data_IF_025533036203
#
_entry.id   IF_025533036203
#
_cell.length_a   1.000
_cell.length_b   1.000
_cell.length_c   1.000
_cell.angle_alpha   90.00
_cell.angle_beta   90.00
_cell.angle_gamma   90.00
#
_symmetry.space_group_name_H-M   'P 1'
#
loop_
_entity.id
_entity.type
_entity.pdbx_description
1 polymer ?
#
# COMPACT_ATOMS: atom_id res chain seq x y z
N UNK A 1 -40.60 21.59 30.74
CA UNK A 1 -40.04 21.38 29.73
C UNK A 1 -38.08 21.16 29.92
N UNK A 2 -38.21 19.84 29.37
CA UNK A 2 -36.54 19.30 29.88
C UNK A 2 -35.48 19.78 28.38
N UNK A 3 -34.96 20.82 28.66
CA UNK A 3 -34.05 21.21 27.41
C UNK A 3 -33.37 19.88 26.97
N UNK A 4 -33.74 19.18 26.52
CA UNK A 4 -32.74 17.95 25.62
C UNK A 4 -31.54 18.94 25.16
N UNK A 5 -30.74 19.13 25.87
CA UNK A 5 -28.92 19.46 25.15
C UNK A 5 -28.53 18.21 24.46
N UNK A 6 -28.80 18.41 23.60
CA UNK A 6 -28.25 17.85 22.59
C UNK A 6 -26.93 18.31 22.38
N UNK A 7 -25.92 17.38 23.28
CA UNK A 7 -24.84 17.09 23.85
C UNK A 7 -24.43 16.47 22.79
N UNK A 8 -24.25 16.71 21.34
CA UNK A 8 -23.59 15.87 19.99
C UNK A 8 -22.04 15.96 20.94
N UNK A 9 -21.89 14.86 21.45
CA UNK A 9 -20.69 14.48 22.00
C UNK A 9 -19.67 14.28 20.60
N UNK A 10 -19.20 14.90 20.22
CA UNK A 10 -18.14 15.41 19.45
C UNK A 10 -17.25 14.21 20.30
N UNK A 11 -16.92 13.20 19.62
CA UNK A 11 -15.90 12.03 20.33
C UNK A 11 -15.16 12.09 19.38
N UNK A 12 -14.21 13.08 20.24
CA UNK A 12 -12.76 13.35 19.21
C UNK A 12 -11.92 12.21 18.64
N UNK A 13 -12.45 10.88 19.48
CA UNK A 13 -12.00 9.47 19.09
C UNK A 13 -12.43 9.10 17.65
N UNK A 14 -13.50 9.34 17.60
CA UNK A 14 -14.14 8.91 16.07
C UNK A 14 -13.37 9.67 15.06
N UNK A 15 -12.99 11.11 15.57
CA UNK A 15 -12.77 11.87 14.15
C UNK A 15 -11.37 11.75 14.15
N UNK A 16 -10.58 10.78 14.79
CA UNK A 16 -9.44 10.80 14.75
C UNK A 16 -9.56 9.69 14.04
N UNK A 17 -9.87 8.76 14.26
CA UNK A 17 -10.65 7.18 13.44
C UNK A 17 -10.61 7.24 12.19
N UNK A 18 -11.73 8.67 11.57
CA UNK A 18 -11.38 8.94 10.44
C UNK A 18 -10.72 9.13 10.06
N UNK A 19 -10.03 10.35 10.16
CA UNK A 19 -8.64 11.00 9.60
C UNK A 19 -7.21 9.71 9.41
N UNK A 20 -7.44 9.12 10.03
CA UNK A 20 -6.71 7.60 10.00
C UNK A 20 -6.88 6.70 8.88
N UNK A 21 -8.09 6.60 8.92
CA UNK A 21 -8.84 5.80 7.90
C UNK A 21 -8.13 6.19 6.73
N UNK A 22 -8.81 7.57 6.50
CA UNK A 22 -8.01 8.43 5.20
C UNK A 22 -6.70 8.49 4.72
N UNK A 23 -5.77 8.21 5.72
CA UNK A 23 -4.44 8.61 5.26
C UNK A 23 -4.25 7.01 4.93
N UNK A 24 -4.55 6.23 5.64
CA UNK A 24 -4.55 4.52 5.04
C UNK A 24 -4.69 4.20 3.32
N UNK A 25 -6.37 4.88 3.25
CA UNK A 25 -6.32 4.54 1.98
C UNK A 25 -5.43 5.81 1.27
N UNK A 26 -4.81 6.74 1.42
CA UNK A 26 -4.31 7.13 0.78
C UNK A 26 -2.83 7.09 0.31
N UNK A 27 -2.04 6.77 1.21
CA UNK A 27 -0.96 5.73 1.35
C UNK A 27 -1.13 4.53 0.21
N UNK A 28 -2.06 3.79 0.76
CA UNK A 28 -2.31 2.50 -0.34
C UNK A 28 -2.84 2.69 -1.27
N UNK A 29 -3.30 3.67 -1.82
CA UNK A 29 -4.02 4.11 -3.21
C UNK A 29 -2.73 4.47 -3.94
N UNK A 30 -2.07 5.70 -3.55
CA UNK A 30 -0.81 6.42 -3.99
C UNK A 30 0.51 5.73 -4.30
N UNK A 31 0.51 4.65 -3.55
CA UNK A 31 1.70 3.28 -3.83
C UNK A 31 1.06 2.42 -4.53
N UNK A 32 0.16 1.92 -4.39
CA UNK A 32 -0.60 0.88 -5.45
C UNK A 32 -0.80 1.69 -6.88
N UNK A 33 -1.09 2.87 -7.20
CA UNK A 33 -1.21 3.85 -8.45
C UNK A 33 0.18 3.57 -9.15
N UNK A 34 1.09 3.78 -7.98
CA UNK A 34 2.75 4.07 -9.06
C UNK A 34 2.84 2.85 -8.97
N UNK A 35 2.99 1.85 -8.72
CA UNK A 35 3.35 0.40 -8.93
C UNK A 35 2.61 0.13 -9.94
N UNK A 36 1.08 0.19 -10.26
CA UNK A 36 0.38 -0.13 -11.64
C UNK A 36 1.30 0.30 -12.80
N UNK A 37 0.89 1.78 -12.52
CA UNK A 37 2.00 2.58 -13.61
C UNK A 37 3.03 2.08 -13.75
N UNK A 38 4.03 1.66 -12.98
CA UNK A 38 5.28 0.80 -13.28
C UNK A 38 5.46 -0.57 -13.83
N UNK A 39 4.35 -1.14 -13.11
CA UNK A 39 4.24 -2.57 -14.46
C UNK A 39 3.82 -2.14 -16.05
N UNK A 40 2.49 -1.23 -16.07
CA UNK A 40 1.99 -1.21 -17.28
C UNK A 40 3.27 -0.34 -18.06
N UNK A 41 4.26 0.19 -17.73
CA UNK A 41 5.02 1.03 -17.92
C UNK A 41 6.36 -0.05 -19.09
N UNK A 42 6.40 -1.39 -18.34
CA UNK A 42 7.12 -2.51 -18.96
C UNK A 42 6.47 -3.07 -20.10
N UNK A 43 5.16 -3.02 -20.32
CA UNK A 43 3.87 -3.66 -21.51
C UNK A 43 4.56 -2.77 -22.54
N UNK A 44 4.16 -1.47 -21.94
CA UNK A 44 4.41 -0.26 -23.33
C UNK A 44 5.41 0.17 -23.68
N UNK A 45 6.72 -0.87 -23.21
CA UNK A 45 8.09 -0.71 -23.94
C UNK A 45 8.76 0.79 -24.27
N UNK A 46 8.22 1.11 -22.99
CA UNK A 46 8.53 2.53 -22.80
C UNK A 46 10.32 2.67 -22.45
N UNK A 47 10.58 3.75 -22.72
CA UNK A 47 12.26 4.66 -22.57
C UNK A 47 13.11 4.07 -21.34
N UNK A 48 13.60 3.10 -21.03
CA UNK A 48 14.49 2.70 -19.16
C UNK A 48 14.79 3.99 -18.50
N UNK A 49 14.72 5.37 -19.52
CA UNK A 49 14.99 6.51 -18.51
C UNK A 49 13.43 6.90 -17.76
N UNK A 50 12.61 6.35 -18.67
CA UNK A 50 11.11 7.45 -17.69
C UNK A 50 10.50 5.67 -17.00
N UNK A 51 10.98 4.96 -16.87
CA UNK A 51 11.14 3.64 -16.06
C UNK A 51 11.78 3.95 -14.67
N UNK A 52 13.51 4.07 -14.88
CA UNK A 52 13.97 4.57 -13.47
C UNK A 52 13.33 5.73 -13.05
N UNK A 53 12.81 6.53 -13.67
CA UNK A 53 12.15 8.02 -13.59
C UNK A 53 11.06 7.46 -12.10
N UNK A 54 10.22 6.59 -12.75
CA UNK A 54 8.68 6.10 -12.10
C UNK A 54 9.25 5.52 -11.23
N UNK A 55 10.03 5.08 -10.74
CA UNK A 55 11.09 3.69 -9.52
C UNK A 55 11.53 4.50 -8.96
N UNK A 56 12.31 5.60 -9.03
CA UNK A 56 12.72 6.63 -7.69
C UNK A 56 11.96 7.42 -7.82
N UNK A 57 10.28 8.12 -8.12
CA UNK A 57 9.51 8.51 -7.30
C UNK A 57 8.63 7.48 -6.68
N UNK A 58 8.54 6.24 -6.81
CA UNK A 58 7.86 5.02 -6.12
C UNK A 58 8.63 5.03 -4.78
N UNK A 59 9.96 5.21 -4.74
CA UNK A 59 11.28 5.12 -3.64
C UNK A 59 10.49 6.06 -2.51
N UNK A 60 11.18 7.26 -3.14
CA UNK A 60 10.77 8.64 -3.10
C UNK A 60 9.42 8.97 -2.12
N UNK A 61 8.68 8.90 -2.94
CA UNK A 61 7.28 8.88 -2.14
C UNK A 61 6.87 8.27 -1.13
N UNK A 62 7.48 6.99 -1.14
CA UNK A 62 6.98 5.92 0.39
C UNK A 62 8.19 6.68 1.19
N UNK A 63 9.36 6.77 0.98
CA UNK A 63 9.91 7.18 2.30
C UNK A 63 9.81 8.39 2.61
N UNK A 64 8.91 9.58 1.76
CA UNK A 64 8.78 11.01 1.99
C UNK A 64 7.19 10.32 2.64
N UNK A 65 6.63 9.72 2.60
CA UNK A 65 5.14 8.75 2.96
C UNK A 65 5.25 8.44 4.69
N UNK A 66 6.26 7.84 4.73
CA UNK A 66 6.72 7.33 6.13
C UNK A 66 7.19 8.34 7.00
N UNK A 67 8.28 9.30 6.92
CA UNK A 67 8.65 10.41 7.24
C UNK A 67 7.88 11.74 7.75
N UNK A 68 6.87 11.48 6.91
CA UNK A 68 5.55 12.71 6.84
C UNK A 68 4.42 11.96 7.60
N UNK A 69 4.25 10.78 7.53
CA UNK A 69 3.08 10.20 8.38
C UNK A 69 3.77 9.32 9.97
N UNK A 70 5.17 9.45 10.09
CA UNK A 70 5.57 9.06 11.30
C UNK A 70 5.13 8.67 12.67
N UNK A 71 3.96 9.37 12.58
CA UNK A 71 3.20 8.94 13.95
C UNK A 71 2.17 8.67 13.83
N UNK A 72 1.55 8.29 12.55
CA UNK A 72 0.22 7.27 12.16
C UNK A 72 0.97 5.72 11.81
N UNK A 73 2.28 5.57 11.54
CA UNK A 73 2.88 4.23 11.38
C UNK A 73 3.45 3.92 13.30
N UNK A 74 3.19 4.94 13.77
CA UNK A 74 4.07 4.82 15.25
C UNK A 74 2.73 3.81 15.82
N UNK A 75 1.32 4.51 15.79
CA UNK A 75 -0.14 3.61 15.55
C UNK A 75 -0.51 2.00 15.49
N UNK A 76 -0.47 1.37 16.56
CA UNK A 76 -0.06 0.07 16.57
C UNK A 76 -1.02 -0.54 15.81
N UNK A 77 -2.23 -0.56 15.62
CA UNK A 77 -3.04 -1.48 14.57
C UNK A 77 -3.13 -0.81 12.96
N UNK A 78 -3.38 0.11 12.92
CA UNK A 78 -3.58 0.87 11.83
C UNK A 78 -2.50 1.11 10.51
N UNK A 79 -1.24 1.52 11.62
CA UNK A 79 -0.20 1.73 11.12
C UNK A 79 0.81 0.51 10.60
N UNK A 80 0.22 -0.28 11.35
CA UNK A 80 0.81 -1.86 11.14
C UNK A 80 0.17 -2.18 10.09
N UNK A 81 -0.74 -2.27 9.98
CA UNK A 81 -1.77 -2.81 9.15
C UNK A 81 -1.04 -2.24 7.34
N UNK A 82 -0.86 -0.82 7.30
CA UNK A 82 -0.49 -0.22 6.40
C UNK A 82 0.92 -0.58 5.80
N UNK A 83 1.97 -0.28 7.16
CA UNK A 83 3.36 -1.11 6.54
C UNK A 83 3.20 -2.34 5.86
N UNK A 84 2.43 -3.19 6.82
CA UNK A 84 2.61 -4.73 6.02
C UNK A 84 1.70 -4.79 4.76
N UNK A 85 0.72 -3.96 4.16
CA UNK A 85 0.47 -4.17 2.89
C UNK A 85 1.77 -3.20 2.19
N UNK A 86 2.42 -2.39 2.35
CA UNK A 86 3.40 -1.75 1.73
C UNK A 86 4.11 -2.31 1.34
N UNK A 87 4.54 -3.16 2.88
CA UNK A 87 5.55 -4.24 2.76
C UNK A 87 5.53 -5.65 1.81
N UNK A 88 4.31 -6.21 1.29
CA UNK A 88 3.27 -7.01 0.43
C UNK A 88 3.26 -6.35 -0.59
N UNK A 89 3.38 -5.38 -1.21
CA UNK A 89 2.80 -4.60 -2.07
C UNK A 89 4.41 -5.01 -2.92
N UNK A 90 5.37 -4.05 -2.26
CA UNK A 90 6.71 -4.07 -2.75
C UNK A 90 7.64 -5.76 -2.80
N UNK A 91 6.99 -6.82 -2.37
CA UNK A 91 7.55 -8.06 -2.29
C UNK A 91 6.88 -8.49 -3.56
N UNK A 92 5.43 -8.13 -3.58
CA UNK A 92 5.06 -8.88 -5.02
C UNK A 92 5.19 -8.34 -6.44
N UNK A 93 5.50 -6.44 -6.30
CA UNK A 93 6.01 -6.07 -7.37
C UNK A 93 7.24 -6.65 -7.69
N UNK A 94 8.18 -7.18 -6.70
CA UNK A 94 10.01 -7.35 -7.13
C UNK A 94 9.32 -9.05 -7.38
N UNK A 95 8.53 -9.78 -6.71
CA UNK A 95 8.24 -11.00 -7.42
C UNK A 95 7.79 -11.13 -9.20
N UNK A 96 6.28 -10.33 -9.16
CA UNK A 96 6.27 -10.16 -10.60
C UNK A 96 7.51 -9.62 -11.72
N UNK A 97 8.35 -8.64 -11.17
CA UNK A 97 9.12 -8.53 -12.33
C UNK A 97 9.72 -9.30 -12.73
N UNK A 98 10.49 -10.41 -11.57
CA UNK A 98 11.44 -11.71 -11.64
C UNK A 98 10.68 -12.36 -12.75
N UNK A 99 9.80 -12.76 -12.18
CA UNK A 99 8.79 -13.73 -13.09
C UNK A 99 8.67 -13.10 -14.57
N UNK A 100 8.55 -11.69 -14.94
CA UNK A 100 8.64 -11.22 -16.17
C UNK A 100 9.48 -11.10 -16.95
N UNK A 101 10.80 -11.09 -16.25
CA UNK A 101 11.79 -10.98 -16.50
C UNK A 101 12.55 -12.58 -16.84
N UNK A 102 12.33 -13.42 -16.51
CA UNK A 102 12.18 -14.91 -17.04
C UNK A 102 11.23 -15.15 -18.28
N UNK A 103 10.13 -14.93 -18.07
CA UNK A 103 9.53 -14.93 -18.92
C UNK A 103 9.88 -14.38 -20.16
N UNK A 104 10.12 -12.81 -20.42
CA UNK A 104 11.00 -12.51 -21.80
C UNK A 104 12.09 -13.29 -22.47
N UNK A 105 12.81 -13.79 -21.54
CA UNK A 105 14.16 -14.78 -22.30
C UNK A 105 13.28 -15.94 -23.12
N UNK A 106 11.77 -16.03 -23.17
CA UNK A 106 11.14 -17.11 -23.92
C UNK A 106 10.41 -16.69 -24.65
N UNK A 107 9.61 -15.83 -24.44
CA UNK A 107 7.93 -14.50 -25.13
C UNK A 107 8.52 -13.61 -25.14
N UNK A 108 8.30 -12.19 -26.06
CA UNK A 108 8.24 -11.18 -25.44
C UNK A 108 6.82 -10.46 -25.20
N UNK A 109 7.03 -10.05 -23.79
CA UNK A 109 6.22 -9.10 -23.04
C UNK A 109 4.84 -8.16 -24.07
N UNK A 110 3.74 -8.94 -24.18
CA UNK A 110 2.75 -8.52 -25.31
C UNK A 110 1.57 -8.00 -23.97
N UNK A 111 0.74 -7.36 -24.56
CA UNK A 111 -0.59 -7.30 -23.88
C UNK A 111 -1.02 -7.53 -23.52
N UNK A 112 -1.36 -8.79 -24.15
CA UNK A 112 -2.30 -10.12 -23.57
C UNK A 112 -1.97 -10.48 -22.21
N UNK A 113 -0.48 -10.78 -21.86
CA UNK A 113 0.00 -11.13 -20.77
C UNK A 113 -0.12 -9.85 -19.72
N UNK A 114 -0.24 -8.56 -19.79
CA UNK A 114 -0.53 -7.22 -18.87
C UNK A 114 -1.40 -7.59 -17.73
N UNK A 115 -2.21 -8.16 -17.96
CA UNK A 115 -3.46 -8.53 -17.56
C UNK A 115 -3.11 -10.03 -16.27
N UNK A 116 -2.50 -10.75 -16.74
CA UNK A 116 -2.44 -12.18 -16.14
C UNK A 116 -0.83 -11.89 -15.18
N UNK A 117 -0.18 -10.55 -15.59
CA UNK A 117 1.09 -10.04 -14.52
C UNK A 117 0.38 -9.28 -13.44
N UNK A 118 -0.60 -8.15 -13.85
CA UNK A 118 -1.25 -7.36 -12.70
C UNK A 118 -2.29 -8.33 -11.94
N UNK A 119 -2.56 -9.39 -12.54
CA UNK A 119 -3.52 -10.49 -11.81
C UNK A 119 -2.51 -10.99 -10.67
N UNK A 120 -1.35 -11.52 -11.24
CA UNK A 120 -0.21 -12.11 -10.37
C UNK A 120 0.32 -11.12 -9.03
N UNK A 121 0.79 -9.94 -9.49
CA UNK A 121 0.99 -8.54 -8.64
C UNK A 121 -0.27 -8.86 -7.61
N UNK A 122 -1.72 -8.88 -7.98
CA UNK A 122 -2.64 -8.63 -6.81
C UNK A 122 -2.67 -9.87 -5.83
N UNK A 123 -2.87 -10.65 -6.55
CA UNK A 123 -2.62 -11.95 -5.66
C UNK A 123 -1.10 -12.33 -4.75
N UNK A 124 -0.21 -12.36 -5.53
CA UNK A 124 0.83 -12.17 -4.64
C UNK A 124 0.85 -11.58 -3.37
N UNK A 125 0.31 -9.88 -3.76
CA UNK A 125 0.16 -8.72 -2.66
C UNK A 125 -0.94 -9.55 -1.52
N UNK A 126 -1.70 -10.16 -2.33
CA UNK A 126 -2.98 -10.88 -1.01
C UNK A 126 -2.20 -12.03 -0.12
N UNK A 127 -1.80 -12.57 -0.90
CA UNK A 127 -0.70 -13.53 -0.02
C UNK A 127 0.19 -13.49 0.85
N UNK A 128 1.02 -13.02 0.10
CA UNK A 128 2.15 -11.72 1.22
C UNK A 128 1.36 -11.61 2.65
N UNK A 129 0.61 -10.57 2.32
CA UNK A 129 -0.37 -9.90 3.41
C UNK A 129 -0.69 -10.69 4.08
N UNK A 130 -1.56 -11.56 3.80
CA UNK A 130 -2.57 -12.66 4.51
C UNK A 130 -1.37 -13.44 5.75
N UNK A 131 -0.17 -13.93 5.04
CA UNK A 131 1.08 -14.30 5.86
C UNK A 131 1.73 -13.39 7.09
N UNK A 132 1.87 -12.65 5.79
CA UNK A 132 2.62 -11.48 6.62
C UNK A 132 1.80 -10.75 7.83
N UNK A 133 0.64 -10.34 8.03
CA UNK A 133 -0.29 -9.96 8.60
C UNK A 133 -0.48 -10.54 10.21
N UNK A 134 0.12 -12.31 10.17
CA UNK A 134 -0.40 -12.85 11.08
C UNK A 134 0.97 -12.77 12.31
N UNK A 135 2.32 -12.21 11.39
CA UNK A 135 3.55 -11.54 12.31
C UNK A 135 3.42 -10.09 12.69
N UNK A 136 3.42 -9.12 12.01
CA UNK A 136 3.47 -7.69 11.46
C UNK A 136 2.56 -7.10 12.08
N UNK A 137 1.53 -7.84 12.22
CA UNK A 137 -0.21 -6.95 13.21
C UNK A 137 -0.72 -7.60 14.32
N UNK A 138 0.28 -7.30 15.10
CA UNK A 138 -0.07 -7.63 16.45
C UNK A 138 -1.38 -7.05 17.46
N UNK A 139 -1.91 -6.28 16.53
CA UNK A 139 -2.90 -5.31 17.55
C UNK A 139 -2.48 -4.75 18.64
N UNK A 140 -3.07 -3.85 18.58
CA UNK A 140 -2.59 -3.32 20.31
C UNK A 140 -4.05 -3.69 21.08
N UNK A 141 -4.02 -4.48 21.86
CA UNK A 141 -4.67 -4.88 22.83
C UNK A 141 -4.51 -2.85 23.56
N UNK A 142 -5.70 -1.89 23.35
CA UNK A 142 -6.00 -0.94 23.52
C UNK A 142 -5.51 -0.72 25.25
N UNK A 143 -4.37 -0.48 25.20
CA UNK A 143 -3.48 0.43 26.71
C UNK A 143 -4.76 1.81 26.70
N UNK A 144 -5.88 1.65 27.08
CA UNK A 144 -6.52 2.78 27.90
C UNK A 144 -5.26 3.40 28.59
N UNK A 145 -5.29 4.45 27.65
CA UNK A 145 -4.18 5.63 28.62
C UNK A 145 -5.48 5.88 29.67
N UNK A 146 -5.26 5.86 30.87
CA UNK A 146 -6.60 6.14 32.18
C UNK A 146 -5.33 7.58 32.49
#
# INVERSE_FOLDING_TARGET
MVKERNRKRHNPFAEEEKIDLTRQKFIFLWTMMLMVILLISFYLQMDMVFIAGITTILILSTIGLYIKFRNFYRMRDRGQRTACITISMYASLILTLVCAYYYVQDEPLTQEYALVFLFGFFFFTYMVYKSASRYMVVGNKRQRFR
#
